data_IF_203842460326
#
_entry.id   IF_203842460326
#
_cell.length_a   1.000
_cell.length_b   1.000
_cell.length_c   1.000
_cell.angle_alpha   90.00
_cell.angle_beta   90.00
_cell.angle_gamma   90.00
#
_symmetry.space_group_name_H-M   'P 1'
#
loop_
_entity.id
_entity.type
_entity.pdbx_description
1 polymer ?
#
# COMPACT_ATOMS: atom_id res chain seq x y z
N UNK A 1 8.59 -9.84 -7.50
CA UNK A 1 8.97 -8.74 -8.04
C UNK A 1 8.43 -8.48 -9.19
N UNK A 2 8.01 -9.47 -10.20
CA UNK A 2 7.18 -8.93 -11.24
C UNK A 2 5.51 -8.20 -11.10
N UNK A 3 5.27 -8.38 -9.88
CA UNK A 3 4.21 -7.16 -9.64
C UNK A 3 4.78 -5.74 -9.25
N UNK A 4 5.85 -6.13 -8.48
CA UNK A 4 6.52 -4.77 -7.97
C UNK A 4 6.72 -4.30 -9.63
N UNK A 5 7.40 -4.43 -10.10
CA UNK A 5 8.10 -3.92 -11.73
C UNK A 5 6.68 -3.41 -12.32
N UNK A 6 5.71 -4.12 -12.13
CA UNK A 6 4.57 -3.57 -12.76
C UNK A 6 3.55 -2.27 -12.16
N UNK A 7 3.37 -2.63 -10.59
CA UNK A 7 3.73 -0.96 -9.99
C UNK A 7 4.24 -0.18 -10.12
N UNK A 8 5.48 0.01 -10.38
CA UNK A 8 6.57 1.13 -10.45
C UNK A 8 6.49 1.65 -11.82
N UNK A 9 5.67 0.73 -13.26
CA UNK A 9 5.46 1.05 -14.72
C UNK A 9 4.22 2.16 -14.63
N UNK A 10 3.34 2.26 -13.41
CA UNK A 10 2.06 2.56 -13.42
C UNK A 10 2.19 4.03 -12.51
N UNK A 11 2.49 5.34 -13.14
CA UNK A 11 2.61 6.44 -12.56
C UNK A 11 1.25 6.45 -11.65
N UNK A 12 1.96 6.94 -10.26
CA UNK A 12 1.05 6.79 -9.04
C UNK A 12 0.91 7.90 -8.03
N UNK A 13 0.78 8.76 -8.44
CA UNK A 13 1.57 10.30 -7.94
C UNK A 13 0.17 10.51 -7.17
N UNK A 14 0.55 10.64 -5.62
CA UNK A 14 -0.92 11.36 -4.96
C UNK A 14 -1.87 12.07 -6.04
N UNK A 15 -3.35 11.40 -5.47
CA UNK A 15 -4.16 12.01 -6.06
C UNK A 15 -4.39 11.52 -7.49
N UNK A 16 -3.63 10.83 -8.34
CA UNK A 16 -3.66 10.21 -9.26
C UNK A 16 -3.48 8.75 -9.26
N UNK A 17 -3.51 8.28 -8.13
CA UNK A 17 -3.27 6.33 -8.58
C UNK A 17 -4.69 5.84 -9.31
N UNK A 18 -5.60 6.52 -9.80
CA UNK A 18 -6.37 5.75 -10.40
C UNK A 18 -5.93 4.16 -11.17
N UNK A 19 -5.21 4.05 -12.44
CA UNK A 19 -4.90 3.40 -12.75
C UNK A 19 -4.27 1.92 -11.83
N UNK A 20 -3.10 2.68 -10.93
CA UNK A 20 -2.79 1.70 -10.01
C UNK A 20 -3.81 0.95 -9.23
N UNK A 21 -4.59 1.65 -8.51
CA UNK A 21 -5.64 0.81 -7.63
C UNK A 21 -6.28 0.04 -8.62
N UNK A 22 -6.74 0.42 -9.80
CA UNK A 22 -7.06 -0.87 -11.01
C UNK A 22 -6.03 -1.82 -11.67
N UNK A 23 -5.28 -1.78 -11.81
CA UNK A 23 -4.16 -3.04 -11.69
C UNK A 23 -3.97 -3.99 -10.37
N UNK A 24 -4.39 -3.00 -9.22
CA UNK A 24 -4.02 -3.72 -7.98
C UNK A 24 -5.27 -4.75 -7.73
N UNK A 25 -6.41 -4.03 -7.88
CA UNK A 25 -7.80 -4.53 -7.59
C UNK A 25 -7.59 -6.04 -8.51
N UNK A 26 -7.62 -5.33 -10.10
CA UNK A 26 -7.48 -6.93 -11.02
C UNK A 26 -6.67 -7.99 -10.44
N UNK A 27 -5.21 -7.33 -10.31
CA UNK A 27 -4.29 -8.59 -9.66
C UNK A 27 -4.47 -9.32 -8.40
N UNK A 28 -5.38 -8.80 -7.06
CA UNK A 28 -6.33 -9.51 -6.39
C UNK A 28 -7.55 -10.25 -6.73
N UNK A 29 -8.35 -9.95 -7.73
CA UNK A 29 -9.33 -10.71 -8.37
C UNK A 29 -9.20 -11.42 -8.94
N UNK A 30 -7.73 -11.49 -10.05
CA UNK A 30 -7.35 -12.75 -10.67
C UNK A 30 -6.67 -13.52 -9.47
N UNK A 31 -6.71 -13.22 -8.30
CA UNK A 31 -6.03 -14.55 -7.47
C UNK A 31 -7.68 -15.03 -6.50
N UNK A 32 -8.27 -14.55 -7.04
CA UNK A 32 -9.84 -15.17 -6.56
C UNK A 32 -10.03 -14.68 -5.02
N UNK A 33 -9.92 -13.27 -4.91
CA UNK A 33 -10.29 -12.77 -4.00
C UNK A 33 -11.32 -11.58 -4.18
N UNK A 34 -12.40 -11.70 -3.04
CA UNK A 34 -13.25 -10.32 -3.80
C UNK A 34 -12.75 -9.22 -3.40
N UNK A 35 -12.51 -7.90 -3.70
CA UNK A 35 -12.16 -6.45 -2.79
C UNK A 35 -13.20 -5.61 -2.96
N UNK A 36 -12.94 -4.65 -2.10
CA UNK A 36 -13.69 -3.47 -1.86
C UNK A 36 -12.90 -2.33 -2.49
N UNK A 37 -13.80 -1.35 -2.60
CA UNK A 37 -13.17 -0.26 -3.46
C UNK A 37 -13.78 1.07 -3.00
N UNK A 38 -12.66 2.08 -2.65
CA UNK A 38 -13.28 3.29 -2.47
C UNK A 38 -12.39 4.60 -2.80
N UNK A 39 -12.54 5.37 -3.64
CA UNK A 39 -11.50 5.73 -4.58
C UNK A 39 -10.58 5.38 -4.72
N UNK A 40 -9.49 5.67 -4.71
CA UNK A 40 -8.25 4.80 -5.05
C UNK A 40 -7.65 3.92 -3.73
N UNK A 41 -8.20 3.78 -2.83
CA UNK A 41 -8.61 2.48 -2.09
C UNK A 41 -8.62 1.62 -2.32
N UNK A 42 -7.90 0.65 -1.85
CA UNK A 42 -8.45 -1.01 -2.43
C UNK A 42 -8.03 -2.55 -1.17
N UNK A 43 -9.42 -2.85 -1.30
CA UNK A 43 -8.76 -3.83 0.10
C UNK A 43 -9.61 -5.58 -0.08
N UNK A 44 -8.98 -6.23 0.58
CA UNK A 44 -9.69 -7.57 0.64
C UNK A 44 -10.05 -7.99 1.88
N UNK A 45 -10.97 -9.32 2.16
CA UNK A 45 -10.65 -9.65 3.32
C UNK A 45 -10.06 -11.33 2.95
N UNK A 46 -9.66 -11.80 4.32
CA UNK A 46 -9.35 -13.17 4.32
C UNK A 46 -10.98 -13.96 3.68
N UNK A 47 -11.16 -15.44 3.06
CA UNK A 47 -12.28 -16.42 3.17
C UNK A 47 -12.47 -16.75 4.85
N UNK A 48 -13.69 -17.22 4.85
CA UNK A 48 -14.32 -17.46 5.98
C UNK A 48 -14.01 -16.08 7.42
N UNK A 49 -14.48 -14.79 6.81
CA UNK A 49 -14.22 -13.66 7.73
C UNK A 49 -15.07 -13.83 8.93
N UNK A 50 -14.81 -14.24 10.20
CA UNK A 50 -15.70 -14.07 11.27
C UNK A 50 -15.76 -12.86 12.22
N UNK A 51 -16.77 -11.90 12.97
CA UNK A 51 -16.29 -10.84 13.35
C UNK A 51 -15.90 -11.30 14.77
N UNK A 52 -15.79 -12.73 15.76
CA UNK A 52 -16.02 -13.25 17.06
C UNK A 52 -14.17 -13.15 17.02
N UNK A 53 -13.49 -13.38 15.38
CA UNK A 53 -11.92 -13.78 15.89
C UNK A 53 -11.24 -12.66 15.57
N UNK A 54 -10.17 -11.40 16.51
CA UNK A 54 -9.53 -10.69 16.17
C UNK A 54 -8.71 -10.85 14.90
N UNK A 55 -8.68 -9.17 14.28
CA UNK A 55 -8.58 -8.66 12.84
C UNK A 55 -7.43 -7.52 12.81
N UNK A 56 -6.22 -8.69 12.18
CA UNK A 56 -5.32 -7.79 11.85
C UNK A 56 -5.33 -7.28 10.30
N UNK A 57 -5.27 -5.98 10.29
CA UNK A 57 -5.05 -5.46 9.18
C UNK A 57 -3.38 -5.21 8.61
N UNK A 58 -3.31 -5.35 7.34
CA UNK A 58 -2.20 -5.57 6.47
C UNK A 58 -1.90 -4.06 5.65
N UNK A 59 -1.76 -2.99 6.09
CA UNK A 59 -1.63 -2.35 5.30
C UNK A 59 -0.54 -1.25 4.62
N UNK A 60 -0.26 -1.10 3.51
CA UNK A 60 0.53 0.11 2.72
C UNK A 60 -0.03 1.12 1.82
N UNK A 61 0.63 1.88 1.58
CA UNK A 61 0.36 3.16 0.67
C UNK A 61 0.48 2.74 -0.90
N UNK A 62 -0.28 2.98 -1.87
CA UNK A 62 0.25 2.78 -3.28
C UNK A 62 0.59 4.25 -4.22
N UNK A 63 -0.02 5.28 -3.29
CA UNK A 63 0.94 6.26 -4.28
C UNK A 63 2.31 6.78 -3.97
N UNK A 64 3.14 7.40 -4.88
CA UNK A 64 4.33 7.97 -4.34
C UNK A 64 4.16 9.59 -5.00
N UNK A 65 5.07 10.01 -4.36
CA UNK A 65 5.31 11.54 -4.33
C UNK A 65 5.87 11.64 -6.33
N UNK A 66 6.01 13.12 -6.43
CA UNK A 66 6.25 13.51 -7.75
C UNK A 66 8.23 13.23 -7.88
N UNK A 67 7.87 12.63 -9.41
CA UNK A 67 9.68 12.92 -9.58
C UNK A 67 10.36 14.08 -9.69
N UNK A 68 11.47 14.35 -8.51
CA UNK A 68 12.23 14.85 -8.89
C UNK A 68 13.35 15.52 -9.65
N UNK A 69 13.18 16.83 -10.47
CA UNK A 69 14.49 16.58 -11.44
C UNK A 69 15.70 16.69 -10.60
N UNK A 70 16.46 15.75 -11.30
CA UNK A 70 17.84 14.69 -10.88
C UNK A 70 17.96 13.45 -11.47
N UNK A 71 16.78 12.84 -11.68
CA UNK A 71 16.58 11.78 -11.95
C UNK A 71 17.28 11.63 -13.15
N UNK A 72 18.25 9.92 -13.34
CA UNK A 72 19.40 10.03 -14.14
C UNK A 72 18.51 9.25 -15.25
N UNK A 73 17.50 8.37 -14.36
CA UNK A 73 17.05 7.71 -15.65
C UNK A 73 15.14 7.99 -15.08
N UNK A 74 14.82 6.96 -16.30
CA UNK A 74 12.93 7.26 -16.31
C UNK A 74 12.36 6.23 -14.54
N UNK A 75 11.98 7.19 -14.01
CA UNK A 75 11.32 6.86 -12.63
C UNK A 75 10.15 5.69 -12.79
N UNK A 76 9.83 5.70 -13.67
CA UNK A 76 8.56 4.90 -14.26
C UNK A 76 8.77 3.45 -15.06
N UNK A 77 10.45 3.41 -15.29
CA UNK A 77 10.91 2.33 -15.91
C UNK A 77 11.64 1.25 -15.17
N UNK A 78 10.85 0.47 -14.53
CA UNK A 78 11.82 -0.87 -13.50
C UNK A 78 12.97 -1.43 -13.95
N UNK A 79 14.48 -1.21 -12.77
CA UNK A 79 15.42 -1.92 -13.51
C UNK A 79 16.21 -2.54 -12.55
N UNK A 80 16.55 -3.79 -12.75
CA UNK A 80 17.07 -4.53 -11.57
C UNK A 80 18.81 -4.52 -12.35
N UNK A 81 19.57 -3.88 -11.04
CA UNK A 81 20.80 -3.97 -11.82
C UNK A 81 22.15 -4.39 -10.01
N UNK A 82 22.75 -5.24 -9.94
CA UNK A 82 23.56 -4.94 -8.97
C UNK A 82 22.86 -6.25 -7.89
N UNK A 83 21.91 -6.56 -8.04
CA UNK A 83 20.67 -7.06 -7.45
C UNK A 83 20.09 -5.95 -6.49
N UNK A 84 19.16 -4.70 -6.89
CA UNK A 84 18.74 -3.88 -6.37
C UNK A 84 17.84 -3.76 -7.49
N UNK A 85 16.32 -3.39 -7.22
CA UNK A 85 15.31 -3.46 -8.23
C UNK A 85 15.21 -1.19 -8.04
N UNK A 86 15.57 -0.70 -8.95
CA UNK A 86 15.20 0.88 -9.07
C UNK A 86 14.03 1.30 -9.87
N UNK A 87 13.20 2.10 -9.35
CA UNK A 87 11.80 2.79 -10.07
C UNK A 87 11.59 3.59 -8.63
N UNK A 88 10.55 4.94 -8.89
CA UNK A 88 10.15 5.32 -8.01
C UNK A 88 8.84 4.49 -7.61
N UNK A 89 8.92 5.17 -6.32
CA UNK A 89 7.55 3.83 -5.17
C UNK A 89 8.59 2.32 -4.99
N UNK A 90 9.47 1.92 -5.73
CA UNK A 90 10.39 0.54 -5.52
C UNK A 90 10.57 0.66 -3.99
N UNK A 91 10.37 1.61 -2.78
CA UNK A 91 10.69 1.36 -1.58
C UNK A 91 9.79 1.97 -0.65
N UNK A 92 9.42 2.54 -1.27
CA UNK A 92 8.30 3.59 -0.57
C UNK A 92 7.04 3.47 -1.65
N UNK A 93 6.04 3.32 -1.20
CA UNK A 93 5.80 1.67 -0.14
C UNK A 93 5.74 0.38 -1.13
N UNK A 94 5.87 0.63 -2.65
CA UNK A 94 5.48 -0.60 -3.53
C UNK A 94 6.19 -1.91 -2.98
N UNK A 95 7.43 -1.99 -2.56
CA UNK A 95 7.87 -3.39 -1.48
C UNK A 95 7.13 -3.99 -0.77
N UNK A 96 6.83 -2.69 -0.06
CA UNK A 96 5.79 -3.78 1.38
C UNK A 96 4.36 -3.76 1.09
N UNK A 97 3.59 -3.12 0.09
CA UNK A 97 2.23 -3.26 -0.85
C UNK A 97 2.42 -4.39 -1.24
N UNK A 98 3.34 -5.28 -2.28
CA UNK A 98 3.87 -6.23 -2.94
C UNK A 98 4.04 -7.29 -1.69
N UNK A 99 4.66 -6.47 -0.58
CA UNK A 99 5.04 -8.10 0.02
C UNK A 99 3.96 -8.52 1.37
N UNK A 100 3.25 -7.20 1.97
CA UNK A 100 1.58 -7.99 2.64
C UNK A 100 0.90 -8.50 1.94
N UNK A 101 0.60 -8.22 0.60
CA UNK A 101 -0.43 -8.65 -0.17
C UNK A 101 -0.11 -10.54 -0.22
N UNK A 102 1.78 -10.32 -0.99
CA UNK A 102 1.81 -12.06 -1.08
C UNK A 102 1.78 -12.32 0.35
N UNK A 103 2.16 -12.19 1.35
CA UNK A 103 1.76 -12.34 3.04
C UNK A 103 0.17 -13.08 2.82
N UNK A 104 -0.58 -12.09 3.06
CA UNK A 104 -2.23 -12.36 3.04
C UNK A 104 -2.36 -13.35 2.55
N UNK A 105 -1.95 -12.96 0.77
CA UNK A 105 -2.82 -14.57 -0.39
C UNK A 105 -2.27 -15.79 0.32
N UNK A 106 -0.64 -16.11 0.63
CA UNK A 106 -0.10 -17.23 1.01
C UNK A 106 -1.22 -17.49 2.61
N UNK A 107 -1.29 -16.80 3.66
CA UNK A 107 -2.18 -17.02 5.13
C UNK A 107 -4.07 -17.42 4.57
N UNK A 108 -3.81 -16.88 3.60
CA UNK A 108 -5.78 -16.83 3.08
C UNK A 108 -5.47 -18.57 2.43
N UNK A 109 -4.53 -19.52 2.52
CA UNK A 109 -4.30 -20.85 1.81
C UNK A 109 -4.81 -21.58 2.67
N UNK A 110 -4.66 -21.33 4.36
CA UNK A 110 -4.98 -21.97 5.48
C UNK A 110 -6.19 -21.25 6.44
N UNK A 111 -6.38 -22.01 7.11
CA UNK A 111 -7.76 -21.48 8.24
C UNK A 111 -6.65 -20.84 9.72
N UNK A 112 -7.04 -19.33 9.91
CA UNK A 112 -5.88 -18.76 10.73
C UNK A 112 -6.97 -18.81 11.97
N UNK A 113 -6.53 -18.49 13.45
CA UNK A 113 -6.74 -18.35 14.23
C UNK A 113 -7.52 -16.56 14.52
N UNK A 114 -7.35 -15.68 13.42
CA UNK A 114 -7.41 -14.36 13.29
C UNK A 114 -8.13 -14.18 11.79
N UNK A 115 -8.88 -13.36 11.91
CA UNK A 115 -9.33 -12.44 10.50
C UNK A 115 -7.82 -11.73 10.16
N UNK A 116 -7.90 -11.25 8.78
CA UNK A 116 -6.73 -11.04 7.85
C UNK A 116 -7.70 -9.67 6.85
N UNK A 117 -7.58 -8.52 7.04
CA UNK A 117 -7.59 -7.28 6.24
C UNK A 117 -6.49 -7.16 5.30
N UNK A 118 -6.35 -6.96 4.00
CA UNK A 118 -5.22 -5.79 3.18
C UNK A 118 -5.79 -4.68 2.58
N UNK A 119 -5.19 -3.66 2.59
CA UNK A 119 -5.73 -2.46 2.18
C UNK A 119 -4.30 -1.89 1.66
N UNK A 120 -4.74 -1.75 0.02
CA UNK A 120 -3.78 -0.64 -0.26
C UNK A 120 -4.24 1.20 -0.09
N UNK A 121 -3.53 1.50 0.29
CA UNK A 121 -4.59 2.65 0.68
C UNK A 121 -3.90 3.77 -0.29
N UNK A 122 -4.42 4.82 -0.51
CA UNK A 122 -4.12 6.21 -1.08
C UNK A 122 -3.83 7.41 -1.11
N UNK A 123 -3.06 8.41 -1.49
CA UNK A 123 -3.15 9.49 -0.55
C UNK A 123 -2.53 10.00 0.29
N UNK A 124 -1.04 8.93 0.76
CA UNK A 124 -0.60 8.93 2.04
C UNK A 124 0.34 9.96 2.09
N UNK A 125 1.41 10.32 0.73
CA UNK A 125 2.28 11.25 0.83
C UNK A 125 1.71 12.48 0.93
N UNK A 126 0.72 12.71 1.01
CA UNK A 126 0.05 14.41 1.31
C UNK A 126 -0.56 14.41 2.12
N UNK A 127 -0.72 13.33 2.65
CA UNK A 127 -2.09 13.16 4.22
C UNK A 127 -3.49 13.58 3.34
N UNK A 128 -3.93 12.82 2.87
CA UNK A 128 -5.29 13.44 1.74
C UNK A 128 -6.75 12.83 2.76
N UNK A 129 -7.37 13.29 2.42
CA UNK A 129 -8.53 13.03 3.18
C UNK A 129 -9.36 11.68 2.69
N UNK A 130 -8.98 11.49 1.49
CA UNK A 130 -9.26 10.08 0.16
C UNK A 130 -9.00 9.25 0.62
N UNK A 131 -7.51 9.11 1.39
CA UNK A 131 -6.67 8.14 1.90
C UNK A 131 -7.50 7.05 2.99
N UNK A 132 -6.47 6.45 3.90
CA UNK A 132 -6.58 5.35 4.74
C UNK A 132 -7.88 5.90 5.55
N UNK A 133 -8.02 7.20 5.90
CA UNK A 133 -8.90 7.81 7.14
C UNK A 133 -10.62 7.50 6.24
N UNK A 134 -10.55 7.72 5.10
CA UNK A 134 -12.12 7.51 4.59
C UNK A 134 -12.08 6.38 5.06
N UNK A 135 -11.66 5.16 4.53
CA UNK A 135 -11.88 3.92 4.75
C UNK A 135 -12.12 3.23 5.82
N UNK A 136 -11.35 3.64 6.80
CA UNK A 136 -11.47 3.11 8.53
C UNK A 136 -12.59 2.67 8.44
N UNK A 137 -13.55 3.84 8.90
CA UNK A 137 -14.63 3.73 9.44
C UNK A 137 -15.81 2.56 9.05
N UNK A 138 -15.63 1.95 7.65
CA UNK A 138 -16.28 0.93 6.73
C UNK A 138 -15.71 -0.38 7.11
N UNK A 139 -14.68 -0.21 7.76
CA UNK A 139 -14.19 -1.90 8.12
C UNK A 139 -14.61 -2.62 9.14
N UNK A 140 -14.91 -3.26 9.25
CA UNK A 140 -15.10 -4.58 10.85
C UNK A 140 -13.57 -3.89 11.93
N UNK A 141 -14.00 -3.96 13.53
CA UNK A 141 -13.22 -3.51 13.78
C UNK A 141 -11.20 -4.12 14.24
N UNK A 142 -10.73 -3.22 13.88
CA UNK A 142 -9.12 -3.97 13.89
C UNK A 142 -8.54 -3.95 15.38
N UNK A 143 -7.93 -5.06 14.80
CA UNK A 143 -7.49 -5.46 16.96
C UNK A 143 -5.80 -4.74 16.35
N UNK A 144 -4.84 -5.10 15.26
CA UNK A 144 -4.00 -5.13 15.42
C UNK A 144 -3.57 -4.65 13.93
N UNK A 145 -2.89 -3.80 13.75
CA UNK A 145 -2.18 -3.13 12.50
C UNK A 145 -0.97 -3.33 12.14
N UNK A 146 -0.15 -3.77 11.06
CA UNK A 146 1.06 -3.59 10.55
C UNK A 146 0.85 -2.95 9.14
N UNK A 147 1.95 -1.53 9.60
CA UNK A 147 1.44 -0.74 8.28
C UNK A 147 2.81 -1.00 7.41
N UNK A 148 3.11 -0.97 6.28
CA UNK A 148 4.16 -1.20 5.54
C UNK A 148 5.30 -0.25 5.38
N UNK A 149 6.07 0.45 5.36
CA UNK A 149 7.02 1.17 5.47
C UNK A 149 8.67 1.03 5.35
N UNK A 150 9.23 1.67 4.81
CA UNK A 150 10.95 1.90 4.61
C UNK A 150 11.35 1.94 6.17
N UNK A 151 11.28 1.05 6.83
CA UNK A 151 11.73 0.95 8.23
C UNK A 151 12.90 0.11 8.58
N UNK A 152 13.76 -0.11 7.08
CA UNK A 152 15.02 -0.83 6.88
C UNK A 152 14.69 -2.10 7.70
N UNK A 153 13.99 -2.84 7.96
CA UNK A 153 13.00 -4.03 8.58
C UNK A 153 13.07 -4.23 10.36
N UNK A 154 13.19 -2.62 9.86
CA UNK A 154 13.23 -2.52 11.74
C UNK A 154 11.73 -1.99 12.42
N UNK A 155 11.03 -2.88 13.81
CA UNK A 155 9.26 -2.53 13.87
C UNK A 155 9.54 -1.28 14.24
N UNK A 156 8.69 -0.38 13.76
CA UNK A 156 8.61 0.89 14.90
C UNK A 156 7.11 0.67 15.27
N UNK A 157 6.86 1.21 16.84
CA UNK A 157 6.00 1.22 17.45
C UNK A 157 5.36 2.29 17.85
N UNK A 158 6.31 3.25 17.67
CA UNK A 158 5.34 5.06 18.08
C UNK A 158 6.52 5.52 17.04
N UNK A 159 6.19 6.93 16.60
CA UNK A 159 6.81 7.82 15.64
C UNK A 159 6.75 9.25 16.27
N UNK A 160 7.41 10.21 15.75
CA UNK A 160 7.29 11.55 16.19
C UNK A 160 5.72 12.12 15.59
N UNK A 161 5.61 13.03 15.93
CA UNK A 161 4.49 13.99 15.17
C UNK A 161 4.97 15.24 14.60
N UNK A 162 4.49 14.60 12.81
CA UNK A 162 5.03 15.90 11.54
C UNK A 162 4.20 17.10 11.67
N UNK A 163 5.16 18.14 11.62
CA UNK A 163 4.31 19.84 11.27
C UNK A 163 5.29 20.43 10.53
N UNK A 164 4.76 20.54 8.97
CA UNK A 164 4.45 21.69 8.20
C UNK A 164 4.28 22.96 8.12
N UNK A 165 5.82 23.75 7.93
CA UNK A 165 5.30 25.00 8.25
C UNK A 165 5.60 25.39 6.71
N UNK A 166 4.26 26.26 5.97
CA UNK A 166 4.57 26.61 4.56
C UNK A 166 4.94 28.19 4.85
N UNK A 167 5.68 29.24 4.67
CA UNK A 167 6.16 30.23 4.95
C UNK A 167 6.41 31.16 3.56
N UNK A 168 5.93 32.13 3.00
CA UNK A 168 5.67 32.89 2.18
C UNK A 168 6.39 34.12 2.42
N UNK A 169 7.59 34.95 1.84
CA UNK A 169 7.82 36.24 1.51
C UNK A 169 7.51 37.09 0.95
N UNK A 170 6.47 37.72 1.17
CA UNK A 170 6.00 38.58 -0.17
C UNK A 170 6.60 40.27 -0.22
#
# INVERSE_FOLDING_TARGET
VSLLKSLISIPSISREETQAADFLQNYIEMAGMQTGRKGNNVWCFSPMFDLKKPTILLNSHIDTVKPVNGWRKDPFTPREENGKLYGLGSNDAGASVVSLLQVFLQLCRTSQKYNLIYLASCEEEVSGKDGIESVLPGLPPVSFAIVGEPTEMQPAIAEKGLMVLDVTAT
#
